data_IF_944271035423
#
_entry.id   IF_944271035423
#
_cell.length_a   1.000
_cell.length_b   1.000
_cell.length_c   1.000
_cell.angle_alpha   90.00
_cell.angle_beta   90.00
_cell.angle_gamma   90.00
#
_symmetry.space_group_name_H-M   'P 1'
#
loop_
_entity.id
_entity.type
_entity.pdbx_description
1 polymer ?
#
# COMPACT_ATOMS: atom_id res chain seq x y z
N UNK A 1 -25.62 12.84 10.34
CA UNK A 1 -25.47 11.90 9.14
C UNK A 1 -24.18 12.47 8.43
N UNK A 2 -23.17 11.92 8.20
CA UNK A 2 -21.67 12.04 7.94
C UNK A 2 -22.10 11.68 6.14
N UNK A 3 -21.78 12.80 5.83
CA UNK A 3 -21.34 13.39 4.55
C UNK A 3 -20.15 13.32 3.50
N UNK A 4 -19.14 13.39 4.79
CA UNK A 4 -17.65 13.19 4.20
C UNK A 4 -17.32 11.31 4.34
N UNK A 5 -17.00 10.75 3.30
CA UNK A 5 -17.29 9.31 2.95
C UNK A 5 -15.60 9.24 3.13
N UNK A 6 -15.40 8.38 4.48
CA UNK A 6 -13.75 7.62 3.81
C UNK A 6 -13.84 6.69 2.55
N UNK A 7 -12.95 6.93 1.91
CA UNK A 7 -12.49 5.89 0.82
C UNK A 7 -11.47 5.11 1.44
N UNK A 8 -10.74 4.05 1.81
CA UNK A 8 -9.88 3.43 1.79
C UNK A 8 -9.11 2.37 0.29
N UNK A 9 -8.40 2.49 0.22
CA UNK A 9 -7.72 1.73 -0.73
C UNK A 9 -6.82 0.69 -0.52
N UNK A 10 -7.02 -0.51 -0.37
CA UNK A 10 -6.60 -1.59 -0.22
C UNK A 10 -5.16 -2.15 -1.71
N UNK A 11 -3.86 -1.41 -1.14
CA UNK A 11 -2.95 -1.79 -2.22
C UNK A 11 -2.76 -2.60 -2.70
N UNK A 12 -2.60 -3.88 -2.18
CA UNK A 12 -2.15 -5.17 -2.73
C UNK A 12 -2.49 -6.25 -2.00
N UNK A 13 -2.77 -5.90 -0.73
CA UNK A 13 -3.35 -7.18 0.56
C UNK A 13 -2.08 -8.54 0.28
N UNK A 14 -2.42 -10.09 0.85
CA UNK A 14 -1.75 -10.81 1.01
C UNK A 14 -1.83 -12.24 0.35
N UNK A 15 -2.93 -12.19 -0.57
CA UNK A 15 -3.41 -12.83 -1.02
C UNK A 15 -2.54 -13.69 -2.25
N UNK A 16 -3.23 -15.14 -2.60
CA UNK A 16 -2.60 -15.17 -4.20
C UNK A 16 -2.47 -15.05 -5.18
N UNK A 17 -2.44 -13.66 -5.40
CA UNK A 17 -2.80 -12.85 -6.46
C UNK A 17 -1.96 -11.73 -7.57
N UNK A 18 -0.38 -12.24 -7.04
CA UNK A 18 0.96 -11.73 -8.08
C UNK A 18 0.43 -12.30 -9.21
N UNK A 19 -0.04 -13.67 -9.59
CA UNK A 19 0.54 -13.86 -10.80
C UNK A 19 -1.09 -13.89 -11.50
N UNK A 20 -1.99 -12.92 -11.32
CA UNK A 20 -3.14 -12.50 -11.98
C UNK A 20 -3.39 -11.68 -12.23
N UNK A 21 -2.70 -10.24 -12.01
CA UNK A 21 -1.96 -9.40 -12.61
C UNK A 21 -0.73 -8.74 -12.53
N UNK A 22 -0.37 -8.09 -13.87
CA UNK A 22 1.15 -7.65 -13.48
C UNK A 22 1.00 -6.29 -12.77
N UNK A 23 0.19 -5.68 -12.43
CA UNK A 23 -0.58 -4.38 -11.62
C UNK A 23 -0.19 -4.49 -10.12
N UNK A 24 0.01 -5.52 -9.46
CA UNK A 24 0.24 -6.24 -8.14
C UNK A 24 1.42 -5.49 -7.63
N UNK A 25 1.49 -4.48 -6.56
CA UNK A 25 2.76 -3.97 -6.00
C UNK A 25 3.19 -5.33 -5.42
N UNK A 26 4.62 -5.85 -5.53
CA UNK A 26 5.34 -6.13 -4.78
C UNK A 26 6.02 -5.72 -3.88
N UNK A 27 6.97 -4.90 -4.68
CA UNK A 27 8.14 -4.37 -3.28
C UNK A 27 7.98 -3.01 -2.71
N UNK A 28 8.38 -2.97 -1.28
CA UNK A 28 8.42 -1.61 -0.42
C UNK A 28 7.56 -0.60 -1.59
N UNK A 29 8.52 -0.48 -2.37
CA UNK A 29 8.79 0.92 -3.65
C UNK A 29 7.28 1.03 -4.23
N UNK A 30 7.28 -0.32 -4.64
CA UNK A 30 5.93 -0.24 -5.57
C UNK A 30 4.62 -0.23 -4.37
N UNK A 31 4.54 -0.78 -3.35
CA UNK A 31 3.49 -0.37 -2.29
C UNK A 31 3.47 0.96 -2.06
N UNK A 32 4.41 1.48 -1.94
CA UNK A 32 4.48 2.90 -1.06
C UNK A 32 3.89 3.59 -2.64
N UNK A 33 4.11 3.59 -3.86
CA UNK A 33 4.20 4.05 -4.72
C UNK A 33 2.36 4.39 -5.30
N UNK A 34 1.82 3.38 -4.46
CA UNK A 34 0.20 2.16 -5.06
C UNK A 34 -0.58 3.00 -3.91
N UNK A 35 0.03 3.58 -2.48
CA UNK A 35 -0.59 3.91 -1.45
C UNK A 35 -0.59 6.10 -1.65
N UNK A 36 0.93 6.20 -2.55
CA UNK A 36 0.57 7.78 -2.82
C UNK A 36 -0.31 8.04 -3.84
N UNK A 37 -0.18 6.70 -4.71
CA UNK A 37 -1.39 7.44 -6.12
C UNK A 37 -2.66 7.46 -5.51
N UNK A 38 -2.98 6.10 -4.87
CA UNK A 38 -4.40 6.06 -4.29
C UNK A 38 -5.10 7.22 -3.53
N UNK A 39 -3.73 8.37 -2.39
CA UNK A 39 -4.34 8.98 -1.97
C UNK A 39 -3.80 10.24 -2.84
N UNK A 40 -3.19 10.47 -4.04
CA UNK A 40 -3.51 11.29 -5.11
C UNK A 40 -5.18 11.58 -5.65
N UNK A 41 -5.66 10.28 -5.67
CA UNK A 41 -6.65 10.00 -6.37
C UNK A 41 -7.98 10.26 -5.17
N UNK A 42 -7.89 10.54 -4.39
CA UNK A 42 -9.17 10.71 -3.16
C UNK A 42 -8.75 9.92 -2.26
N UNK A 43 -8.03 8.70 -2.03
CA UNK A 43 -8.46 7.60 -0.72
C UNK A 43 -7.88 8.69 0.50
N UNK A 44 -8.67 8.66 1.30
CA UNK A 44 -8.53 8.91 2.94
C UNK A 44 -7.30 8.47 3.56
N UNK A 45 -7.53 6.88 3.55
CA UNK A 45 -6.70 5.89 4.03
C UNK A 45 -6.09 5.00 2.83
N UNK A 46 -4.87 4.78 3.35
CA UNK A 46 -4.17 3.37 2.49
C UNK A 46 -3.86 2.39 3.56
N UNK A 47 -4.28 1.17 2.93
CA UNK A 47 -4.35 -0.19 3.76
C UNK A 47 -3.14 -1.22 3.23
N UNK A 48 -2.29 -1.54 3.79
CA UNK A 48 -1.04 -1.60 3.16
C UNK A 48 -0.54 -3.24 3.61
N UNK A 49 -0.45 -4.00 2.72
CA UNK A 49 0.27 -5.38 3.34
C UNK A 49 1.84 -5.53 2.45
N UNK A 50 2.80 -5.82 2.81
CA UNK A 50 3.95 -5.83 2.23
C UNK A 50 4.12 -7.69 2.14
N UNK A 51 4.78 -8.07 0.72
CA UNK A 51 5.31 -9.04 -0.04
C UNK A 51 6.97 -9.15 -0.27
N UNK A 52 7.30 -10.37 -0.39
CA UNK A 52 8.59 -11.09 -0.25
C UNK A 52 8.98 -10.45 -1.93
N UNK A 53 9.67 -9.51 -1.78
CA UNK A 53 10.59 -8.93 -3.25
C UNK A 53 10.51 -10.00 -3.97
N UNK A 54 11.04 -10.85 -3.91
CA UNK A 54 11.60 -12.15 -4.93
C UNK A 54 10.77 -12.85 -5.39
N UNK A 55 9.73 -13.16 -3.95
CA UNK A 55 8.56 -14.13 -5.10
C UNK A 55 7.58 -13.88 -4.61
N UNK A 56 6.86 -12.46 -4.55
CA UNK A 56 5.46 -12.28 -4.70
C UNK A 56 4.81 -12.90 -3.30
N UNK A 57 4.97 -13.43 -2.55
CA UNK A 57 4.26 -14.14 -1.55
C UNK A 57 4.04 -13.47 -0.40
N UNK A 58 2.88 -12.98 0.18
CA UNK A 58 2.65 -11.86 1.36
C UNK A 58 3.36 -12.09 2.34
N UNK A 59 4.69 -11.09 2.93
CA UNK A 59 5.08 -10.99 3.98
C UNK A 59 4.59 -10.64 5.24
N UNK A 60 5.20 -10.46 6.43
CA UNK A 60 5.51 -10.20 7.95
C UNK A 60 6.78 -8.91 8.00
N UNK A 61 7.15 -8.82 7.09
CA UNK A 61 8.74 -8.60 7.74
C UNK A 61 8.75 -7.51 8.02
N UNK A 62 8.63 -6.66 9.25
CA UNK A 62 8.67 -5.92 10.25
C UNK A 62 9.32 -4.45 9.12
N UNK A 63 10.95 -4.78 8.63
CA UNK A 63 11.72 -4.05 7.81
C UNK A 63 10.96 -3.73 6.88
N UNK A 64 10.26 -4.41 5.54
CA UNK A 64 9.68 -4.56 4.48
C UNK A 64 8.19 -3.32 4.71
N UNK A 65 8.06 -3.50 5.96
CA UNK A 65 6.94 -2.57 6.27
C UNK A 65 7.26 -1.05 6.75
N UNK A 66 8.42 -0.86 7.69
CA UNK A 66 9.06 0.34 8.00
C UNK A 66 9.72 1.11 6.59
N UNK A 67 10.43 0.52 5.70
CA UNK A 67 10.61 0.95 4.21
C UNK A 67 9.15 1.02 3.43
N UNK A 68 8.25 0.99 3.36
CA UNK A 68 7.56 1.24 3.07
C UNK A 68 6.48 2.30 3.32
N UNK A 69 6.68 2.36 4.44
CA UNK A 69 6.16 3.55 5.77
C UNK A 69 6.81 4.44 5.70
N UNK A 70 8.24 4.43 5.47
CA UNK A 70 9.48 5.92 5.44
C UNK A 70 9.27 6.59 4.13
N UNK A 71 8.89 5.63 3.26
CA UNK A 71 9.02 5.94 2.05
C UNK A 71 7.36 6.92 1.87
N UNK A 72 6.43 6.53 1.83
CA UNK A 72 5.56 7.21 2.30
C UNK A 72 5.36 8.32 2.69
N UNK A 73 5.75 8.53 4.00
CA UNK A 73 5.93 9.65 5.00
C UNK A 73 6.59 10.36 4.32
N UNK A 74 7.96 10.43 3.42
CA UNK A 74 8.92 10.99 3.18
C UNK A 74 8.23 11.51 1.74
N UNK A 75 6.93 11.39 1.37
CA UNK A 75 6.43 11.96 0.24
C UNK A 75 5.94 13.10 0.56
N UNK A 76 5.66 14.24 -0.11
CA UNK A 76 4.84 15.58 -0.09
C UNK A 76 2.95 14.95 -0.14
N UNK A 77 2.80 13.56 0.15
CA UNK A 77 1.18 13.53 0.19
C UNK A 77 0.53 12.35 1.51
N UNK A 78 -0.07 13.82 2.02
CA UNK A 78 -0.41 12.75 3.22
C UNK A 78 -1.41 11.86 3.32
N UNK A 79 -1.69 10.62 3.84
CA UNK A 79 -2.97 9.57 4.04
C UNK A 79 -2.68 8.79 5.01
N UNK A 80 -3.44 8.73 6.20
CA UNK A 80 -3.55 7.68 6.74
C UNK A 80 -3.34 6.38 6.68
N UNK A 81 -2.22 5.77 7.10
CA UNK A 81 -1.77 4.74 6.89
C UNK A 81 -2.24 3.69 7.90
N UNK A 82 -2.57 2.41 7.41
CA UNK A 82 -3.62 1.05 7.70
C UNK A 82 -2.39 -0.05 7.36
N UNK A 83 -2.17 -0.84 8.78
CA UNK A 83 -1.02 -1.80 8.76
C UNK A 83 -1.78 -3.08 8.88
#
# INVERSE_FOLDING_TARGET
MNYEVIVSCAVTGAGDTVGKSPLIPVTPEEVANAAIEAAKAGAAIAHIHVRDPETGKGSRDPELFKEAVDRIRSSDTDVVINL
#
